data_IF_395183442381
#
_entry.id   IF_395183442381
#
_cell.length_a   1.000
_cell.length_b   1.000
_cell.length_c   1.000
_cell.angle_alpha   90.00
_cell.angle_beta   90.00
_cell.angle_gamma   90.00
#
_symmetry.space_group_name_H-M   'P 1'
#
loop_
_entity.id
_entity.type
_entity.pdbx_description
1 polymer ?
#
# COMPACT_ATOMS: atom_id res chain seq x y z
N UNK A 1 2.91 12.54 30.07
CA UNK A 1 2.66 12.34 31.38
C UNK A 1 2.87 11.03 31.53
N UNK A 2 3.18 10.95 32.90
CA UNK A 2 4.19 9.97 33.93
C UNK A 2 3.14 8.66 34.14
N UNK A 3 3.69 7.73 33.90
CA UNK A 3 3.02 6.37 34.03
C UNK A 3 2.71 6.26 35.86
N UNK A 4 1.32 5.85 35.99
CA UNK A 4 1.33 5.70 37.50
C UNK A 4 1.88 4.01 38.02
N UNK A 5 1.91 3.81 36.93
CA UNK A 5 2.89 1.71 37.52
C UNK A 5 3.67 1.84 37.53
N UNK A 6 4.33 2.89 36.78
CA UNK A 6 6.03 3.14 36.72
C UNK A 6 6.63 3.90 37.96
N UNK A 7 6.76 3.47 39.19
CA UNK A 7 7.36 4.16 40.38
C UNK A 7 6.35 4.43 41.31
N UNK A 8 5.11 4.12 41.45
CA UNK A 8 4.42 3.51 42.71
C UNK A 8 4.94 2.70 43.57
N UNK A 9 5.05 3.29 45.02
CA UNK A 9 4.78 2.30 45.98
C UNK A 9 3.81 1.11 46.24
N UNK A 10 2.51 1.40 45.58
CA UNK A 10 1.31 0.58 45.41
C UNK A 10 1.42 -0.64 45.14
N UNK A 11 1.27 -2.24 45.61
CA UNK A 11 1.51 -3.46 44.57
C UNK A 11 0.61 -3.30 43.09
N UNK A 12 0.78 -4.04 42.36
CA UNK A 12 0.32 -3.63 40.83
C UNK A 12 -0.89 -4.58 40.97
N UNK A 13 -1.04 -5.58 41.79
CA UNK A 13 -2.44 -6.27 42.65
C UNK A 13 -3.42 -5.02 42.94
N UNK A 14 -3.28 -4.16 43.72
CA UNK A 14 -4.23 -3.54 44.18
C UNK A 14 -4.23 -2.15 43.49
N UNK A 15 -3.26 -1.93 42.55
CA UNK A 15 -3.47 -0.50 41.49
C UNK A 15 -4.85 -2.10 40.78
N UNK A 16 -4.81 -3.03 39.90
CA UNK A 16 -4.89 -3.71 39.28
C UNK A 16 -7.30 -3.70 39.83
N UNK A 17 -6.93 -3.82 41.66
CA UNK A 17 -8.41 -3.71 41.93
C UNK A 17 -8.64 -2.41 41.73
N UNK A 18 -7.64 -1.64 42.14
CA UNK A 18 -8.59 -0.21 42.38
C UNK A 18 -8.75 0.68 40.49
N UNK A 19 -8.52 0.07 39.69
CA UNK A 19 -8.77 0.05 38.42
C UNK A 19 -10.02 -0.37 38.09
N UNK A 20 -10.22 -1.71 38.56
CA UNK A 20 -11.59 -2.29 38.31
C UNK A 20 -12.53 -1.64 39.65
N UNK A 21 -12.61 -1.74 40.71
CA UNK A 21 -13.33 -1.08 41.63
C UNK A 21 -14.18 0.00 40.84
N UNK A 22 -13.32 1.89 40.86
CA UNK A 22 -13.43 2.68 40.36
C UNK A 22 -13.48 2.77 38.45
N UNK A 23 -13.70 1.10 37.89
CA UNK A 23 -13.88 1.39 36.51
C UNK A 23 -13.28 2.14 35.81
N UNK A 24 -12.08 2.69 35.70
CA UNK A 24 -10.97 3.33 35.41
C UNK A 24 -10.30 2.69 34.31
N UNK A 25 -10.89 2.87 33.16
CA UNK A 25 -10.27 2.23 31.68
C UNK A 25 -8.75 2.48 31.40
N UNK A 26 -8.37 3.82 31.92
CA UNK A 26 -6.67 4.20 31.65
C UNK A 26 -5.61 3.65 32.79
N UNK A 27 -6.64 3.07 33.65
CA UNK A 27 -5.22 2.59 35.11
C UNK A 27 -5.47 1.21 34.88
N UNK A 28 -6.48 0.60 34.29
CA UNK A 28 -6.47 -0.83 34.03
C UNK A 28 -5.66 -1.26 32.68
N UNK A 29 -5.95 -0.37 31.76
CA UNK A 29 -4.14 -0.73 30.60
C UNK A 29 -3.09 -0.46 31.14
N UNK A 30 -2.71 0.67 32.27
CA UNK A 30 -1.26 1.21 32.20
C UNK A 30 -1.03 -0.19 33.52
N UNK A 31 -2.21 -0.56 34.16
CA UNK A 31 -1.57 -1.74 35.37
C UNK A 31 -1.20 -3.12 34.03
N UNK A 32 -2.38 -3.35 33.68
CA UNK A 32 -2.44 -4.24 32.61
C UNK A 32 -0.73 -4.34 31.72
N UNK A 33 -0.04 -2.93 31.16
CA UNK A 33 0.82 -2.81 30.03
C UNK A 33 1.89 -2.80 31.06
N UNK A 34 2.12 -3.41 32.54
CA UNK A 34 3.03 -3.02 33.19
C UNK A 34 3.48 -4.48 33.63
N UNK A 35 2.71 -5.20 33.42
CA UNK A 35 2.89 -6.52 33.78
C UNK A 35 3.67 -7.27 32.68
N UNK A 36 5.07 -7.86 33.52
CA UNK A 36 5.75 -8.14 32.51
C UNK A 36 6.12 -9.74 31.32
N UNK A 37 5.52 -10.37 32.45
CA UNK A 37 5.24 -12.33 32.13
C UNK A 37 3.95 -12.81 32.46
N UNK A 38 3.55 -14.07 32.45
CA UNK A 38 2.26 -14.67 32.73
C UNK A 38 1.95 -15.00 33.85
N UNK A 39 3.47 -15.26 35.00
CA UNK A 39 3.65 -15.59 36.00
C UNK A 39 2.78 -14.35 37.05
N UNK A 40 3.46 -13.33 36.47
CA UNK A 40 2.95 -11.98 37.32
C UNK A 40 1.35 -11.59 36.71
N UNK A 41 0.95 -11.81 35.54
CA UNK A 41 -0.21 -12.15 35.03
C UNK A 41 -1.32 -13.00 36.09
N UNK A 42 -1.00 -14.18 36.09
CA UNK A 42 -1.61 -14.96 37.70
C UNK A 42 -1.77 -14.37 39.24
N UNK A 43 -0.56 -13.48 39.83
CA UNK A 43 -0.53 -13.20 40.63
C UNK A 43 -1.52 -11.72 40.66
N UNK A 44 -1.38 -11.05 39.71
CA UNK A 44 -1.80 -9.31 39.89
C UNK A 44 -3.46 -9.68 39.57
N UNK A 45 -4.23 -10.91 38.43
CA UNK A 45 -5.37 -10.93 37.82
C UNK A 45 -6.24 -11.78 39.00
N UNK A 46 -7.33 -11.53 39.42
CA UNK A 46 -8.48 -12.67 40.20
C UNK A 46 -8.53 -13.48 39.38
N UNK A 47 -8.43 -14.49 40.03
CA UNK A 47 -9.42 -15.98 39.10
C UNK A 47 -10.69 -16.15 38.97
N UNK A 48 -11.01 -15.48 39.69
CA UNK A 48 -13.00 -15.20 39.48
C UNK A 48 -12.53 -14.02 38.09
N UNK A 49 -13.15 -14.66 37.13
CA UNK A 49 -13.49 -13.81 36.00
C UNK A 49 -14.74 -13.42 35.85
N UNK A 50 -15.41 -14.14 36.59
CA UNK A 50 -16.77 -13.67 36.18
C UNK A 50 -17.35 -12.03 36.73
N UNK A 51 -16.75 -11.93 37.89
CA UNK A 51 -17.16 -10.76 38.52
C UNK A 51 -16.33 -9.44 37.37
N UNK A 52 -15.81 -9.97 36.97
CA UNK A 52 -15.53 -8.83 35.82
C UNK A 52 -16.42 -7.86 34.66
N UNK A 53 -16.30 -6.57 34.62
CA UNK A 53 -16.70 -6.14 33.22
C UNK A 53 -16.24 -6.56 32.21
N UNK A 54 -16.67 -6.45 31.26
CA UNK A 54 -16.59 -6.93 30.02
C UNK A 54 -15.29 -6.17 28.69
N UNK A 55 -15.21 -5.29 29.24
CA UNK A 55 -14.00 -4.13 29.07
C UNK A 55 -12.65 -4.61 30.37
N UNK A 56 -12.71 -5.09 31.35
CA UNK A 56 -11.61 -5.29 31.71
C UNK A 56 -11.26 -6.69 31.21
N UNK A 57 -12.41 -7.52 31.22
CA UNK A 57 -11.60 -8.87 30.45
C UNK A 57 -11.20 -8.72 29.29
N UNK A 58 -11.48 -8.12 28.28
CA UNK A 58 -11.16 -7.61 26.93
C UNK A 58 -10.03 -7.18 27.14
N UNK A 59 -9.16 -6.23 28.22
CA UNK A 59 -7.84 -5.77 27.98
C UNK A 59 -6.90 -6.56 28.71
N UNK A 60 -7.36 -7.77 29.62
CA UNK A 60 -6.52 -8.47 30.49
C UNK A 60 -6.30 -9.87 29.59
N UNK A 61 -7.54 -10.09 28.75
CA UNK A 61 -7.30 -11.41 27.67
C UNK A 61 -6.01 -10.69 26.54
N UNK A 62 -6.16 -9.06 26.07
CA UNK A 62 -5.58 -8.88 24.89
C UNK A 62 -3.72 -9.10 25.43
N UNK A 63 -3.74 -8.65 26.89
CA UNK A 63 -2.17 -8.67 27.32
C UNK A 63 -2.05 -10.15 27.77
N UNK A 64 -3.20 -11.29 28.18
CA UNK A 64 -2.44 -12.90 28.12
C UNK A 64 -2.28 -13.06 26.49
N UNK A 65 -2.65 -12.90 25.75
CA UNK A 65 -2.33 -12.79 24.37
C UNK A 65 -0.94 -12.44 24.42
N UNK A 66 -0.53 -11.13 24.56
CA UNK A 66 0.33 -10.37 24.20
C UNK A 66 1.94 -11.25 25.08
N UNK A 67 1.62 -11.58 26.22
CA UNK A 67 2.30 -12.67 27.12
C UNK A 67 3.07 -13.97 27.13
N UNK A 68 1.70 -14.97 26.10
CA UNK A 68 1.76 -15.86 25.46
C UNK A 68 2.87 -15.55 24.00
N UNK A 69 3.09 -14.34 23.54
CA UNK A 69 4.09 -14.51 22.01
C UNK A 69 2.73 -14.77 20.97
N UNK A 70 1.34 -14.90 21.32
CA UNK A 70 0.44 -14.75 20.34
C UNK A 70 -0.24 -13.31 20.09
N UNK A 71 1.06 -13.34 18.89
CA UNK A 71 0.83 -11.07 18.43
C UNK A 71 -0.38 -10.77 18.19
N UNK A 72 -0.84 -9.68 18.90
CA UNK A 72 -1.88 -8.80 18.35
C UNK A 72 -1.71 -9.21 16.75
N UNK A 73 -2.96 -9.53 16.23
CA UNK A 73 -3.18 -9.03 14.89
C UNK A 73 -3.32 -7.75 14.25
N UNK A 74 -2.09 -7.23 13.22
CA UNK A 74 -1.43 -6.35 12.96
C UNK A 74 -2.82 -5.32 12.98
N UNK A 75 -2.93 -4.08 13.59
CA UNK A 75 -4.26 -3.16 13.15
C UNK A 75 -3.83 -2.77 11.80
N UNK A 76 -4.65 -2.66 10.60
CA UNK A 76 -4.34 -2.65 9.57
C UNK A 76 -2.91 -1.82 8.79
N UNK A 77 -2.28 -1.95 8.19
CA UNK A 77 -1.47 -0.95 8.38
C UNK A 77 -1.86 0.53 7.60
N UNK A 78 -1.46 1.11 8.75
CA UNK A 78 -2.04 2.74 8.30
C UNK A 78 -0.83 2.93 6.91
N UNK A 79 -1.92 3.57 6.30
CA UNK A 79 -1.13 3.21 4.99
C UNK A 79 0.12 4.18 4.85
N UNK A 80 1.38 3.44 5.13
CA UNK A 80 3.06 4.05 5.23
C UNK A 80 2.83 5.37 3.82
N UNK A 81 3.32 6.94 4.02
CA UNK A 81 3.39 7.78 3.35
C UNK A 81 3.51 6.91 1.83
N UNK A 82 3.16 7.77 0.76
CA UNK A 82 3.46 6.50 -0.54
C UNK A 82 4.47 7.08 -1.09
N UNK A 83 5.31 8.24 -0.27
CA UNK A 83 6.72 8.01 -0.76
C UNK A 83 7.57 7.48 -0.19
N UNK A 84 7.57 7.28 1.75
CA UNK A 84 8.36 6.31 1.93
C UNK A 84 8.24 4.87 1.30
N UNK A 85 6.78 4.36 0.81
CA UNK A 85 7.10 3.53 0.10
C UNK A 85 7.84 2.77 -0.90
N UNK A 86 7.57 4.44 -1.70
CA UNK A 86 8.59 4.16 -3.39
C UNK A 86 10.03 4.42 -3.14
N UNK A 87 10.15 5.59 -2.13
CA UNK A 87 11.92 5.28 -2.01
C UNK A 87 12.47 3.94 -1.35
N UNK A 88 12.11 3.00 -0.32
CA UNK A 88 12.06 1.85 -0.23
C UNK A 88 12.30 1.33 -0.78
N UNK A 89 10.99 0.83 -2.13
CA UNK A 89 11.32 0.19 -3.04
C UNK A 89 12.99 0.48 -4.48
N UNK A 90 12.64 1.27 -4.01
CA UNK A 90 13.97 2.20 -4.67
C UNK A 90 15.21 2.12 -4.10
N UNK A 91 15.46 2.07 -3.10
CA UNK A 91 16.65 1.89 -2.25
C UNK A 91 16.90 0.47 -2.50
N UNK A 92 15.83 -0.44 -2.40
CA UNK A 92 16.35 -2.19 -2.51
C UNK A 92 16.81 -2.42 -4.02
N UNK A 93 16.32 -1.76 -5.09
CA UNK A 93 15.99 -1.81 -6.06
C UNK A 93 18.10 -1.48 -6.35
N UNK A 94 18.35 -0.10 -5.77
CA UNK A 94 19.59 0.31 -6.11
C UNK A 94 20.63 -0.70 -5.39
N UNK A 95 20.22 -1.09 -3.82
CA UNK A 95 21.21 -2.19 -3.31
C UNK A 95 21.43 -3.20 -4.21
N UNK A 96 20.12 -3.79 -4.57
CA UNK A 96 20.14 -5.28 -5.68
C UNK A 96 21.18 -4.95 -6.63
N UNK A 97 21.50 -3.66 -7.08
CA UNK A 97 22.31 -3.35 -8.76
C UNK A 97 23.52 -2.80 -7.86
N UNK A 98 24.21 -2.49 -6.64
CA UNK A 98 25.65 -2.32 -6.08
C UNK A 98 25.80 -3.99 -5.61
N UNK A 99 24.85 -4.80 -5.42
CA UNK A 99 24.68 -5.95 -5.04
C UNK A 99 25.40 -7.28 -6.36
N UNK A 100 25.15 -6.55 -7.60
CA UNK A 100 25.39 -7.43 -9.10
C UNK A 100 26.23 -8.55 -8.80
N UNK A 101 25.49 -10.00 -8.62
CA UNK A 101 25.96 -11.03 -8.22
C UNK A 101 25.26 -12.08 -9.67
N UNK A 102 25.50 -12.80 -10.46
CA UNK A 102 24.65 -13.43 -11.34
C UNK A 102 23.16 -13.55 -11.95
N UNK A 103 22.56 -12.70 -10.54
CA UNK A 103 20.59 -12.32 -11.23
C UNK A 103 20.49 -11.34 -11.42
N UNK A 104 21.21 -10.71 -12.98
CA UNK A 104 20.17 -9.68 -13.86
C UNK A 104 18.62 -9.54 -13.96
N UNK A 105 18.16 -10.76 -13.57
CA UNK A 105 17.19 -10.67 -14.26
C UNK A 105 16.16 -10.69 -12.63
N UNK A 106 16.26 -10.54 -11.24
CA UNK A 106 15.58 -10.20 -10.21
C UNK A 106 15.64 -8.41 -10.15
N UNK A 107 16.60 -7.88 -10.83
CA UNK A 107 17.22 -6.37 -11.04
C UNK A 107 16.28 -6.41 -11.96
N UNK A 108 15.69 -6.79 -13.38
CA UNK A 108 14.97 -6.44 -14.15
C UNK A 108 13.52 -6.45 -13.82
N UNK A 109 13.24 -7.82 -12.59
CA UNK A 109 11.60 -8.01 -12.29
C UNK A 109 11.59 -6.74 -11.32
N UNK A 110 12.51 -6.12 -10.75
CA UNK A 110 12.12 -5.52 -9.56
C UNK A 110 11.95 -3.84 -10.16
N UNK A 111 12.51 -3.63 -11.44
CA UNK A 111 12.32 -2.65 -12.06
C UNK A 111 10.86 -2.19 -13.23
N UNK A 112 10.62 -4.00 -13.50
CA UNK A 112 8.99 -3.80 -13.73
C UNK A 112 8.12 -4.27 -13.33
N UNK A 113 8.38 -4.19 -11.85
CA UNK A 113 7.15 -3.89 -10.69
C UNK A 113 7.17 -2.52 -10.42
N UNK A 114 8.65 -1.97 -10.00
CA UNK A 114 8.30 -0.45 -9.76
C UNK A 114 7.35 0.13 -10.88
N UNK A 115 7.94 0.09 -11.91
CA UNK A 115 6.99 0.67 -13.36
C UNK A 115 5.82 0.30 -13.43
N UNK A 116 5.61 -0.98 -12.80
CA UNK A 116 3.81 -1.60 -13.07
C UNK A 116 3.55 -0.54 -11.87
N UNK A 117 3.63 -0.70 -10.65
CA UNK A 117 3.21 0.23 -9.53
C UNK A 117 2.80 1.67 -9.50
N UNK A 118 4.05 2.16 -10.69
CA UNK A 118 3.21 3.21 -10.69
C UNK A 118 2.68 3.34 -12.04
N UNK A 119 2.77 2.85 -12.82
CA UNK A 119 1.42 2.99 -13.99
C UNK A 119 0.21 2.36 -13.34
N UNK A 120 0.18 1.38 -12.23
CA UNK A 120 -1.69 1.19 -11.53
C UNK A 120 -1.97 2.48 -10.41
N UNK A 121 -1.33 2.89 -10.13
CA UNK A 121 -1.52 3.97 -9.23
C UNK A 121 -2.00 4.86 -10.18
N UNK A 122 -1.55 5.47 -11.29
CA UNK A 122 -1.72 6.92 -12.03
C UNK A 122 -3.31 6.40 -12.91
N UNK A 123 -3.88 4.95 -13.37
CA UNK A 123 -4.94 4.31 -14.07
C UNK A 123 -5.41 4.28 -12.62
N UNK A 124 -5.47 3.61 -12.09
CA UNK A 124 -6.40 3.68 -10.65
C UNK A 124 -6.63 4.86 -10.23
N UNK A 125 -6.12 6.31 -10.05
CA UNK A 125 -6.67 7.76 -9.62
C UNK A 125 -7.23 8.32 -10.81
N UNK A 126 -6.88 7.90 -12.25
CA UNK A 126 -7.77 8.86 -13.35
C UNK A 126 -8.83 7.80 -14.33
N UNK A 127 -8.73 6.83 -13.76
CA UNK A 127 -9.53 6.30 -14.75
C UNK A 127 -10.82 4.96 -14.18
N UNK A 128 -10.75 4.40 -13.11
CA UNK A 128 -10.89 3.71 -11.83
C UNK A 128 -10.83 3.87 -10.59
N UNK A 129 -10.77 5.44 -9.83
CA UNK A 129 -11.02 5.77 -8.71
C UNK A 129 -11.89 4.77 -7.84
N UNK A 130 -12.97 4.65 -8.36
CA UNK A 130 -13.86 3.41 -7.47
C UNK A 130 -13.42 2.12 -7.07
N UNK A 131 -12.38 2.05 -7.52
CA UNK A 131 -12.32 0.49 -7.16
C UNK A 131 -11.05 0.62 -6.21
N UNK A 132 -10.25 1.73 -5.63
CA UNK A 132 -9.86 2.03 -4.42
C UNK A 132 -10.58 1.32 -2.96
N UNK A 133 -11.81 1.60 -2.66
CA UNK A 133 -11.94 1.40 -1.81
C UNK A 133 -12.01 -0.44 -1.58
N UNK A 134 -12.56 -1.06 -2.59
CA UNK A 134 -12.08 -2.41 -2.62
C UNK A 134 -10.62 -2.94 -2.11
N UNK A 135 -10.16 -2.34 -3.72
CA UNK A 135 -8.79 -2.68 -3.22
C UNK A 135 -8.39 -2.87 -1.95
N UNK A 136 -8.31 -1.39 -0.96
CA UNK A 136 -8.05 -1.42 0.30
C UNK A 136 -8.95 -2.26 1.53
N UNK A 137 -9.85 -2.59 0.94
CA UNK A 137 -10.55 -3.59 2.25
C UNK A 137 -10.15 -4.94 1.63
N UNK A 138 -9.41 -5.52 0.67
CA UNK A 138 -9.00 -7.02 0.03
C UNK A 138 -8.69 -7.65 0.99
N UNK A 139 -9.22 -8.89 1.42
CA UNK A 139 -8.23 -9.34 2.67
C UNK A 139 -6.86 -10.07 1.91
N UNK A 140 -7.29 -10.25 0.91
CA UNK A 140 -5.53 -11.16 0.18
C UNK A 140 -4.50 -10.33 0.25
N UNK A 141 -4.78 -8.90 -0.01
CA UNK A 141 -3.73 -7.77 0.05
C UNK A 141 -2.83 -7.48 1.25
N UNK A 142 -4.17 -8.00 2.42
CA UNK A 142 -3.46 -7.87 3.60
C UNK A 142 -2.19 -9.27 4.07
N UNK A 143 -3.14 -10.02 3.83
CA UNK A 143 -2.21 -11.36 3.60
C UNK A 143 -0.94 -11.68 2.92
N UNK A 144 -0.77 -10.87 1.83
CA UNK A 144 -0.04 -10.96 1.23
C UNK A 144 1.50 -10.05 1.09
N UNK A 145 0.80 -8.73 2.11
CA UNK A 145 1.51 -7.89 2.86
C UNK A 145 2.34 -8.18 3.83
N UNK A 146 1.86 -8.99 4.58
CA UNK A 146 2.02 -9.83 6.07
C UNK A 146 3.51 -11.10 5.42
N UNK A 147 3.10 -11.48 4.37
CA UNK A 147 3.82 -12.35 3.60
C UNK A 147 4.92 -11.70 3.31
N UNK A 148 4.88 -10.20 2.83
CA UNK A 148 6.06 -9.83 2.30
C UNK A 148 7.14 -9.60 3.07
N UNK A 149 6.30 -9.04 4.77
CA UNK A 149 7.16 -8.82 6.02
C UNK A 149 8.27 -9.72 6.31
N UNK A 150 7.51 -11.26 5.79
CA UNK A 150 8.37 -12.21 6.84
C UNK A 150 9.32 -12.97 5.31
N UNK A 151 9.58 -12.34 4.14
CA UNK A 151 10.19 -12.68 3.43
C UNK A 151 11.65 -11.95 3.33
N UNK A 152 12.97 -13.10 2.99
CA UNK A 152 13.99 -12.32 3.15
C UNK A 152 14.62 -12.65 1.68
N UNK A 153 14.01 -13.17 0.44
CA UNK A 153 14.81 -13.43 -0.62
C UNK A 153 14.14 -12.49 -1.54
N UNK A 154 15.28 -11.61 -2.10
CA UNK A 154 14.54 -10.79 -3.31
C UNK A 154 13.82 -11.45 -4.31
N UNK A 155 13.84 -12.15 -5.01
CA UNK A 155 12.92 -12.99 -5.52
C UNK A 155 11.57 -13.22 -5.11
N UNK A 156 11.77 -13.87 -3.92
CA UNK A 156 10.61 -14.13 -3.09
C UNK A 156 9.49 -12.94 -3.01
N UNK A 157 10.04 -12.09 -2.63
CA UNK A 157 9.75 -10.37 -2.69
C UNK A 157 8.95 -9.87 -4.21
N UNK A 158 9.59 -10.50 -5.10
CA UNK A 158 9.29 -9.73 -6.30
C UNK A 158 8.22 -10.79 -6.50
N UNK A 159 7.85 -12.18 -6.38
CA UNK A 159 7.13 -12.70 -6.38
C UNK A 159 6.18 -12.22 -5.66
N UNK A 160 5.82 -12.01 -4.70
CA UNK A 160 4.81 -11.97 -3.71
C UNK A 160 4.28 -10.09 -4.13
N UNK A 161 5.14 -9.18 -4.40
CA UNK A 161 4.80 -8.08 -4.87
C UNK A 161 4.14 -8.29 -6.50
N UNK A 162 4.41 -9.02 -7.30
CA UNK A 162 3.83 -9.31 -8.15
C UNK A 162 2.16 -9.88 -8.23
N UNK A 163 1.89 -10.34 -6.87
CA UNK A 163 0.67 -11.11 -6.67
C UNK A 163 -0.34 -10.07 -6.15
N UNK A 164 0.74 -9.12 -5.37
CA UNK A 164 -0.58 -8.06 -4.92
C UNK A 164 -1.04 -7.25 -6.05
N UNK A 165 -0.13 -7.22 -6.68
CA UNK A 165 -0.33 -6.26 -8.21
C UNK A 165 -0.96 -7.22 -9.02
N UNK A 166 -1.51 -8.61 -8.96
CA UNK A 166 -2.35 -9.16 -9.55
C UNK A 166 -3.71 -8.64 -8.89
N UNK A 167 -4.03 -8.82 -7.28
CA UNK A 167 -5.06 -8.54 -7.09
C UNK A 167 -5.55 -7.05 -7.03
N UNK A 168 -4.47 -6.38 -6.79
CA UNK A 168 -4.93 -5.28 -7.60
C UNK A 168 -5.80 -4.49 -8.93
N UNK A 169 -5.14 -5.73 -9.71
CA UNK A 169 -5.44 -5.61 -10.98
C UNK A 169 -6.99 -6.21 -11.42
N UNK A 170 -6.81 -7.39 -10.45
CA UNK A 170 -8.15 -8.40 -10.40
C UNK A 170 -9.71 -7.14 -10.36
N UNK A 171 -9.81 -6.61 -9.02
CA UNK A 171 -10.51 -5.26 -8.36
C UNK A 171 -10.08 -4.30 -9.31
N UNK A 172 -9.82 -3.63 -9.95
CA UNK A 172 -9.74 -3.09 -10.86
C UNK A 172 -10.77 -3.49 -12.04
N UNK A 173 -10.52 -4.58 -12.60
CA UNK A 173 -11.00 -5.39 -13.72
C UNK A 173 -12.78 -5.67 -13.50
N UNK A 174 -12.63 -6.15 -12.60
CA UNK A 174 -14.10 -6.11 -11.80
C UNK A 174 -15.03 -5.11 -11.45
N UNK A 175 -14.03 -3.99 -11.03
CA UNK A 175 -15.08 -2.68 -10.99
C UNK A 175 -15.13 -2.24 -11.78
N UNK A 176 -14.29 -1.76 -13.16
CA UNK A 176 -14.90 -1.70 -14.83
C UNK A 176 -15.84 -2.39 -15.38
N UNK A 177 -16.38 -3.71 -14.91
CA UNK A 177 -17.49 -4.37 -15.51
C UNK A 177 -18.97 -4.31 -14.54
N UNK A 178 -18.37 -4.03 -12.90
CA UNK A 178 -20.00 -3.30 -12.60
C UNK A 178 -20.20 -2.19 -13.19
N UNK A 179 -19.18 -1.14 -13.20
CA UNK A 179 -19.89 0.15 -13.95
C UNK A 179 -20.14 -0.07 -14.99
N UNK A 180 -20.15 -0.94 -15.87
CA UNK A 180 -20.80 -1.65 -17.10
C UNK A 180 -19.91 -1.39 -18.14
N UNK A 181 -18.35 -1.36 -18.55
CA UNK A 181 -17.42 -1.35 -18.95
C UNK A 181 -17.69 -2.49 -20.12
N UNK A 182 -17.78 -2.13 -21.52
CA UNK A 182 -18.04 -2.77 -22.77
C UNK A 182 -16.85 -3.97 -22.89
N UNK A 183 -16.51 -5.24 -23.33
CA UNK A 183 -15.65 -6.13 -23.49
C UNK A 183 -14.42 -5.89 -23.87
N UNK A 184 -14.86 -4.86 -25.40
CA UNK A 184 -13.56 -3.75 -26.04
C UNK A 184 -13.01 -2.82 -24.89
N UNK A 185 -13.46 -2.53 -24.23
CA UNK A 185 -12.96 -1.61 -23.58
C UNK A 185 -11.30 -1.34 -23.28
N UNK A 186 -10.54 -0.47 -23.66
CA UNK A 186 -8.79 -0.92 -23.82
C UNK A 186 -8.23 -1.07 -22.58
N UNK A 187 -8.78 -0.64 -21.24
CA UNK A 187 -8.55 -0.43 -20.38
C UNK A 187 -8.15 -2.26 -19.66
N UNK A 188 -9.82 -3.05 -20.34
CA UNK A 188 -9.53 -4.26 -19.94
C UNK A 188 -8.28 -5.14 -20.66
N UNK A 189 -8.29 -4.72 -21.83
CA UNK A 189 -7.57 -5.40 -22.48
C UNK A 189 -5.89 -5.52 -22.32
N UNK A 190 -5.96 -3.80 -21.56
CA UNK A 190 -4.26 -3.72 -20.81
C UNK A 190 -4.21 -4.04 -19.84
N UNK A 191 -5.33 -4.36 -19.14
CA UNK A 191 -5.51 -5.43 -17.72
C UNK A 191 -4.98 -6.66 -17.96
N UNK A 192 -5.56 -6.84 -19.13
CA UNK A 192 -5.21 -8.56 -19.39
C UNK A 192 -3.23 -9.35 -19.53
N UNK A 193 -2.85 -7.41 -20.67
CA UNK A 193 -1.36 -7.79 -20.86
C UNK A 193 -0.86 -7.73 -19.63
N UNK A 194 -1.21 -7.11 -18.34
CA UNK A 194 -0.40 -6.64 -17.44
C UNK A 194 -0.28 -8.01 -16.59
N UNK A 195 -1.33 -8.62 -16.39
CA UNK A 195 -1.66 -10.07 -15.64
C UNK A 195 -0.48 -11.27 -16.40
N UNK A 196 -0.49 -10.76 -17.60
CA UNK A 196 0.49 -12.21 -18.16
C UNK A 196 2.16 -11.37 -17.52
N UNK A 197 2.28 -10.48 -17.90
CA UNK A 197 3.43 -10.23 -17.47
C UNK A 197 3.54 -10.21 -15.87
N UNK A 198 3.00 -10.09 -15.29
CA UNK A 198 3.21 -10.39 -13.97
C UNK A 198 2.74 -11.58 -13.41
N UNK A 199 2.54 -12.62 -14.28
CA UNK A 199 2.36 -13.90 -13.80
C UNK A 199 3.69 -14.01 -14.35
N UNK A 200 4.84 -13.98 -15.15
CA UNK A 200 5.64 -14.32 -15.94
C UNK A 200 7.04 -13.72 -14.62
N UNK A 201 6.59 -12.69 -14.28
CA UNK A 201 7.53 -12.46 -13.23
C UNK A 201 7.07 -13.39 -11.71
N UNK A 202 6.02 -13.39 -11.38
CA UNK A 202 5.74 -14.73 -10.35
C UNK A 202 6.61 -16.09 -10.84
N UNK A 203 6.67 -16.52 -11.92
CA UNK A 203 6.86 -17.89 -12.32
C UNK A 203 8.38 -18.15 -12.10
N UNK A 204 9.15 -16.77 -12.62
CA UNK A 204 10.23 -16.49 -12.34
C UNK A 204 11.05 -16.92 -11.46
N UNK A 205 10.26 -16.01 -9.89
CA UNK A 205 10.57 -15.67 -8.72
C UNK A 205 10.21 -16.85 -8.05
N UNK A 206 9.49 -17.52 -8.25
CA UNK A 206 9.41 -18.60 -7.37
C UNK A 206 10.52 -20.04 -7.24
N UNK A 207 10.54 -20.34 -6.20
CA UNK A 207 11.24 -21.25 -5.36
C UNK A 207 10.66 -22.64 -5.08
N UNK A 208 11.37 -24.21 -6.01
CA UNK A 208 10.80 -24.91 -5.51
C UNK A 208 10.11 -25.07 -3.80
N UNK A 209 10.37 -24.48 -3.09
CA UNK A 209 10.58 -24.82 -1.55
C UNK A 209 9.17 -24.09 -0.97
N UNK A 210 8.62 -22.88 -1.66
CA UNK A 210 7.60 -22.24 -0.94
C UNK A 210 7.39 -21.59 -2.85
N UNK A 211 6.16 -22.29 -2.95
CA UNK A 211 5.15 -21.81 -3.78
C UNK A 211 4.87 -20.60 -3.72
N UNK A 212 4.39 -19.62 -3.37
CA UNK A 212 3.95 -18.37 -3.04
C UNK A 212 2.17 -18.89 -4.06
N UNK A 213 1.21 -19.52 -3.94
CA UNK A 213 0.29 -19.59 -4.98
C UNK A 213 -0.12 -18.63 -5.50
N UNK A 214 -0.17 -18.23 -6.71
CA UNK A 214 -0.84 -16.90 -7.33
C UNK A 214 -2.32 -17.10 -7.15
N UNK A 215 -2.44 -15.63 -6.64
CA UNK A 215 -4.02 -15.75 -6.35
C UNK A 215 -5.01 -15.81 -7.34
N UNK A 216 -5.30 -17.56 -7.09
CA UNK A 216 -6.58 -17.98 -8.03
C UNK A 216 -7.34 -18.08 -7.35
N UNK A 217 -7.80 -17.70 -5.99
CA UNK A 217 -8.36 -17.77 -5.19
C UNK A 217 -9.85 -17.32 -5.77
N UNK A 218 -11.06 -17.12 -5.80
CA UNK A 218 -12.00 -16.80 -6.63
C UNK A 218 -13.33 -17.31 -7.79
N UNK A 219 -14.26 -17.14 -7.73
CA UNK A 219 -15.45 -17.51 -9.31
C UNK A 219 -15.61 -16.61 -9.77
N UNK A 220 -14.99 -15.22 -9.73
CA UNK A 220 -15.43 -14.30 -10.84
C UNK A 220 -14.84 -14.46 -11.80
N UNK A 221 -15.02 -13.65 -13.02
CA UNK A 221 -14.91 -13.86 -14.57
C UNK A 221 -13.45 -13.64 -14.62
N UNK A 222 -13.28 -12.70 -13.94
CA UNK A 222 -11.51 -12.33 -14.09
C UNK A 222 -10.51 -13.48 -13.17
N UNK A 223 -11.23 -14.42 -12.36
CA UNK A 223 -10.41 -15.03 -11.92
C UNK A 223 -10.12 -16.32 -12.74
N UNK A 224 -11.43 -16.51 -13.64
CA UNK A 224 -11.44 -17.67 -14.52
C UNK A 224 -10.27 -17.16 -15.97
N UNK A 225 -10.50 -15.74 -16.07
CA UNK A 225 -9.23 -15.23 -16.89
C UNK A 225 -7.91 -15.58 -16.57
N UNK A 226 -7.82 -15.04 -15.86
CA UNK A 226 -6.19 -15.22 -14.80
C UNK A 226 -6.09 -16.87 -14.72
N UNK A 227 -6.66 -17.53 -14.87
CA UNK A 227 -6.75 -18.98 -14.31
C UNK A 227 -6.14 -19.06 -15.95
N UNK A 228 -6.78 -18.66 -17.10
CA UNK A 228 -6.59 -19.54 -19.11
C UNK A 228 -5.04 -18.65 -18.90
N UNK A 229 -4.86 -17.33 -18.01
CA UNK A 229 -3.99 -16.68 -18.42
C UNK A 229 -2.34 -17.44 -18.32
N UNK A 230 -2.67 -18.32 -16.83
CA UNK A 230 -1.26 -18.87 -16.27
C UNK A 230 -0.95 -20.35 -17.54
N UNK A 231 -2.46 -20.88 -17.62
CA UNK A 231 -1.94 -21.86 -18.71
C UNK A 231 -1.32 -21.72 -19.88
N UNK A 232 -1.55 -20.38 -20.45
CA UNK A 232 -1.62 -19.95 -21.71
C UNK A 232 0.02 -19.64 -21.41
N UNK A 233 0.61 -18.76 -20.45
CA UNK A 233 1.85 -18.43 -20.15
C UNK A 233 2.57 -19.71 -20.07
N UNK A 234 2.32 -21.27 -19.38
CA UNK A 234 2.75 -21.98 -18.92
C UNK A 234 3.24 -22.61 -20.10
N UNK A 235 2.22 -22.94 -20.94
CA UNK A 235 2.22 -23.27 -22.32
C UNK A 235 3.26 -22.36 -23.31
N UNK A 236 3.18 -21.36 -23.24
CA UNK A 236 4.81 -20.59 -24.15
C UNK A 236 5.74 -21.04 -23.50
N UNK A 237 6.21 -20.72 -22.54
CA UNK A 237 7.35 -20.86 -21.54
C UNK A 237 7.62 -22.19 -21.69
N UNK A 238 6.87 -23.57 -21.54
CA UNK A 238 7.33 -25.15 -22.06
C UNK A 238 7.87 -25.14 -23.21
N UNK A 239 7.69 -24.44 -24.41
CA UNK A 239 7.57 -24.18 -25.89
C UNK A 239 8.88 -23.21 -26.21
N UNK A 240 8.98 -22.80 -25.62
CA UNK A 240 10.60 -21.54 -25.44
C UNK A 240 11.69 -22.04 -24.96
N UNK A 241 12.48 -21.98 -26.36
CA UNK A 241 14.19 -22.49 -25.89
C UNK A 241 14.52 -20.85 -25.09
N UNK A 242 15.27 -21.33 -24.08
CA UNK A 242 15.96 -20.66 -23.69
C UNK A 242 16.88 -19.38 -24.29
N UNK A 243 16.13 -18.60 -24.09
CA UNK A 243 16.81 -17.30 -25.11
C UNK A 243 17.73 -17.04 -25.44
N UNK A 244 19.44 -17.34 -25.78
CA UNK A 244 20.16 -16.87 -26.42
C UNK A 244 20.01 -15.59 -26.99
N UNK A 245 21.71 -14.75 -25.84
CA UNK A 245 21.69 -13.25 -25.83
C UNK A 245 21.98 -13.05 -27.61
N UNK A 246 20.76 -12.60 -28.13
CA UNK A 246 20.86 -12.54 -29.50
C UNK A 246 22.10 -10.86 -29.39
N UNK A 247 22.85 -10.53 -28.76
CA UNK A 247 23.08 -9.02 -28.65
C UNK A 247 24.55 -9.18 -27.96
N UNK A 248 25.32 -8.17 -27.94
CA UNK A 248 26.41 -7.71 -27.14
C UNK A 248 25.70 -7.22 -25.68
N UNK A 249 24.58 -7.11 -25.63
CA UNK A 249 23.74 -6.89 -23.73
C UNK A 249 23.08 -7.66 -23.35
N UNK A 250 23.24 -7.70 -22.04
CA UNK A 250 22.39 -8.57 -21.21
C UNK A 250 21.27 -8.47 -21.52
N UNK A 251 20.58 -9.44 -21.66
CA UNK A 251 18.60 -9.39 -21.65
C UNK A 251 17.77 -9.05 -20.44
N UNK A 252 18.58 -8.80 -19.18
CA UNK A 252 18.12 -7.92 -18.06
C UNK A 252 17.75 -6.18 -18.47
N UNK A 253 19.33 -5.76 -18.45
CA UNK A 253 19.80 -4.42 -18.74
C UNK A 253 18.71 -4.19 -20.14
N UNK A 254 18.47 -4.83 -21.40
CA UNK A 254 17.36 -4.46 -22.38
C UNK A 254 16.03 -4.60 -21.88
N UNK A 255 15.72 -5.06 -20.63
CA UNK A 255 14.57 -5.42 -20.56
C UNK A 255 14.19 -4.11 -19.03
N UNK A 256 15.43 -3.79 -18.29
CA UNK A 256 15.31 -2.49 -17.79
C UNK A 256 15.10 -1.16 -18.91
N UNK A 257 15.97 -1.13 -19.89
CA UNK A 257 15.88 0.01 -20.76
C UNK A 257 14.42 0.06 -21.13
N UNK A 258 13.85 -0.78 -21.47
CA UNK A 258 12.24 -0.76 -22.13
C UNK A 258 11.57 -0.70 -21.38
N UNK A 259 11.82 -1.16 -19.66
CA UNK A 259 10.82 -0.52 -19.04
C UNK A 259 10.87 0.97 -18.44
N UNK A 260 12.19 1.47 -18.54
CA UNK A 260 12.06 2.62 -18.21
C UNK A 260 11.75 4.02 -19.79
N UNK A 261 11.72 2.88 -20.87
CA UNK A 261 10.66 3.48 -21.98
C UNK A 261 9.41 3.60 -21.84
N UNK A 262 8.86 2.43 -21.22
CA UNK A 262 7.46 2.60 -21.22
C UNK A 262 6.65 3.57 -20.22
N UNK A 263 7.60 3.94 -19.03
CA UNK A 263 6.99 5.17 -18.50
C UNK A 263 7.14 6.47 -19.08
N UNK A 264 5.97 6.84 -19.27
CA UNK A 264 5.77 8.17 -20.50
C UNK A 264 6.32 9.37 -20.45
N UNK A 265 7.07 9.08 -21.06
CA UNK A 265 7.92 10.95 -21.06
C UNK A 265 7.36 11.90 -21.19
N UNK A 266 7.00 12.76 -20.14
CA UNK A 266 6.60 13.57 -20.33
C UNK A 266 7.16 15.52 -20.31
N UNK A 267 7.09 15.89 -21.44
CA UNK A 267 7.87 17.23 -21.71
C UNK A 267 7.07 18.47 -20.63
N UNK A 268 6.52 18.36 -20.02
CA UNK A 268 5.85 19.22 -18.51
C UNK A 268 7.31 19.14 -17.63
N UNK A 269 8.11 18.41 -18.05
CA UNK A 269 9.16 18.10 -16.56
C UNK A 269 10.22 19.37 -17.12
N UNK A 270 10.52 20.40 -16.32
CA UNK A 270 11.38 21.54 -16.62
C UNK A 270 12.51 20.88 -16.09
N UNK A 271 13.79 21.54 -16.56
CA UNK A 271 15.06 21.34 -16.32
C UNK A 271 14.82 21.27 -14.92
N UNK A 272 14.53 22.17 -14.09
CA UNK A 272 14.75 22.59 -12.49
C UNK A 272 14.57 21.49 -11.73
N UNK A 273 12.79 20.81 -12.16
CA UNK A 273 12.32 19.29 -11.60
C UNK A 273 13.21 18.47 -11.76
N UNK A 274 13.53 17.97 -12.57
CA UNK A 274 14.88 17.25 -13.13
C UNK A 274 15.86 17.19 -11.44
N UNK A 275 16.78 18.33 -12.11
CA UNK A 275 17.85 18.70 -11.07
C UNK A 275 17.47 18.50 -10.02
N UNK A 276 16.41 19.00 -9.29
CA UNK A 276 15.81 19.09 -7.28
C UNK A 276 15.85 17.89 -7.88
N UNK A 277 14.86 16.83 -7.99
CA UNK A 277 14.95 15.51 -7.72
C UNK A 277 16.07 14.77 -8.04
N UNK A 278 16.78 15.02 -8.59
CA UNK A 278 18.36 14.50 -8.93
C UNK A 278 19.36 14.67 -7.64
N UNK A 279 18.84 15.92 -7.11
CA UNK A 279 20.16 16.46 -6.38
C UNK A 279 19.39 15.81 -4.93
N UNK A 280 18.50 15.23 -4.53
CA UNK A 280 17.71 15.05 -3.41
C UNK A 280 17.97 13.57 -3.06
N UNK A 281 17.97 12.76 -4.04
CA UNK A 281 17.76 11.18 -3.66
C UNK A 281 19.36 10.39 -4.11
N UNK A 282 19.42 9.57 -3.54
CA UNK A 282 20.61 8.20 -3.58
C UNK A 282 20.44 7.93 -5.38
N UNK A 283 21.74 7.79 -5.65
CA UNK A 283 22.36 7.96 -7.24
C UNK A 283 22.55 6.25 -7.28
N UNK A 284 22.54 6.07 -7.97
CA UNK A 284 23.47 4.73 -8.87
C UNK A 284 24.18 5.19 -8.53
N UNK A 285 25.46 3.74 -8.00
CA UNK A 285 26.57 3.79 -7.44
C UNK A 285 27.49 4.04 -9.14
N UNK A 286 28.80 4.11 -8.78
CA UNK A 286 29.79 4.60 -10.13
C UNK A 286 29.67 3.14 -10.57
N UNK A 287 30.28 2.08 -9.36
CA UNK A 287 30.10 0.58 -9.98
C UNK A 287 29.07 -0.34 -10.21
N UNK A 288 27.98 0.37 -10.32
CA UNK A 288 26.77 -0.56 -10.99
C UNK A 288 25.89 0.62 -12.24
N UNK A 289 26.95 1.82 -12.28
CA UNK A 289 26.43 2.54 -13.95
C UNK A 289 26.34 2.02 -14.65
N UNK A 290 25.14 1.39 -15.09
CA UNK A 290 24.87 0.91 -16.23
C UNK A 290 24.00 1.75 -16.88
N UNK A 291 23.97 2.92 -18.00
CA UNK A 291 22.97 3.65 -18.87
C UNK A 291 21.66 3.40 -18.55
N UNK A 292 21.16 2.13 -19.08
CA UNK A 292 19.57 1.78 -18.71
C UNK A 292 18.54 2.01 -17.70
N UNK A 293 19.84 1.73 -16.14
CA UNK A 293 19.76 1.32 -14.71
C UNK A 293 19.53 2.60 -14.46
N UNK A 294 20.13 4.07 -15.08
CA UNK A 294 20.46 5.03 -14.44
C UNK A 294 19.17 5.75 -15.23
N UNK A 295 18.95 5.57 -16.45
CA UNK A 295 18.04 6.12 -16.75
C UNK A 295 16.58 5.48 -16.62
N UNK A 296 16.48 4.79 -16.24
CA UNK A 296 15.40 4.30 -15.79
C UNK A 296 15.18 5.24 -14.11
N UNK A 297 16.01 4.85 -13.46
CA UNK A 297 15.85 5.47 -12.08
C UNK A 297 15.73 6.69 -11.79
N UNK A 298 15.73 7.66 -13.05
CA UNK A 298 15.46 9.19 -13.11
C UNK A 298 14.14 8.86 -13.44
N UNK A 299 13.54 8.33 -14.51
CA UNK A 299 12.30 8.23 -15.12
C UNK A 299 11.03 7.92 -13.73
N UNK A 300 11.55 6.78 -13.24
CA UNK A 300 10.81 6.55 -12.42
C UNK A 300 10.53 7.52 -10.83
N UNK A 301 11.53 8.05 -10.36
CA UNK A 301 11.66 9.26 -10.10
C UNK A 301 10.86 10.62 -10.39
N UNK A 302 11.00 10.97 -11.55
CA UNK A 302 10.08 12.14 -12.22
C UNK A 302 9.02 11.77 -12.16
N UNK A 303 8.65 10.43 -12.64
CA UNK A 303 7.11 10.24 -12.96
C UNK A 303 6.39 10.13 -11.57
N UNK A 304 7.18 9.60 -10.27
CA UNK A 304 6.14 9.80 -9.02
C UNK A 304 6.45 10.84 -8.38
N UNK A 305 7.46 12.19 -8.40
CA UNK A 305 7.19 12.68 -7.91
C UNK A 305 5.88 14.18 -8.91
N UNK A 306 5.96 13.92 -9.71
CA UNK A 306 5.33 14.76 -10.61
C UNK A 306 3.84 14.48 -10.44
N UNK A 307 3.43 13.40 -10.38
CA UNK A 307 1.95 13.05 -9.89
C UNK A 307 1.92 12.98 -8.60
N UNK A 308 3.12 13.17 -7.97
CA UNK A 308 2.51 13.54 -6.35
C UNK A 308 2.52 14.51 -5.89
N UNK A 309 3.24 15.83 -7.14
CA UNK A 309 2.80 17.23 -7.11
C UNK A 309 1.42 17.70 -8.00
N UNK A 310 0.73 17.02 -8.76
CA UNK A 310 -0.21 17.02 -9.79
C UNK A 310 -1.20 16.74 -8.36
N UNK A 311 -1.41 16.16 -7.73
CA UNK A 311 -2.39 15.50 -6.49
C UNK A 311 -2.43 16.42 -5.96
N UNK A 312 -1.23 16.88 -4.90
CA UNK A 312 -1.27 18.27 -4.32
C UNK A 312 -2.25 19.30 -4.95
N UNK A 313 -1.69 19.86 -6.11
CA UNK A 313 -1.83 20.96 -6.46
C UNK A 313 -3.81 20.92 -6.47
N UNK A 314 -4.57 19.57 -7.27
CA UNK A 314 -5.41 19.62 -7.33
C UNK A 314 -6.55 19.41 -6.04
N UNK A 315 -5.63 19.39 -4.80
CA UNK A 315 -6.36 18.91 -3.43
C UNK A 315 -6.18 20.36 -3.04
N UNK A 316 -5.42 21.31 -3.37
CA UNK A 316 -5.32 22.70 -3.10
C UNK A 316 -6.15 23.26 -3.80
N UNK A 317 -6.92 23.46 -5.27
CA UNK A 317 -7.78 23.87 -6.42
C UNK A 317 -9.08 23.31 -5.81
N UNK A 318 -9.35 22.37 -5.46
CA UNK A 318 -10.40 21.85 -4.95
C UNK A 318 -10.48 22.46 -3.45
N UNK A 319 -9.85 22.28 -2.49
CA UNK A 319 -10.09 23.18 -0.99
C UNK A 319 -10.49 24.59 -0.98
N UNK A 320 -9.63 25.40 -2.12
CA UNK A 320 -10.14 26.53 -2.65
C UNK A 320 -11.71 26.73 -3.03
N UNK A 321 -11.96 25.70 -4.07
CA UNK A 321 -13.18 25.64 -4.87
C UNK A 321 -14.52 25.94 -3.18
N UNK A 322 -13.98 24.48 -2.80
CA UNK A 322 -15.12 24.25 -1.51
C UNK A 322 -15.38 25.62 -0.48
N UNK A 323 -14.08 26.27 -0.47
CA UNK A 323 -14.26 27.67 0.44
C UNK A 323 -14.84 28.83 0.04
N UNK A 324 -14.22 28.42 -1.36
CA UNK A 324 -15.07 30.14 -2.11
C UNK A 324 -16.75 29.52 -2.26
N UNK A 325 -17.02 28.68 -2.42
CA UNK A 325 -18.58 27.80 -2.41
C UNK A 325 -19.24 28.08 -1.00
N UNK A 326 -18.66 27.97 0.00
CA UNK A 326 -19.06 28.26 1.37
C UNK A 326 -19.15 29.59 1.75
N UNK A 327 -18.36 30.44 1.33
CA UNK A 327 -18.56 31.88 1.37
C UNK A 327 -19.60 32.42 0.94
N UNK A 328 -19.46 31.95 -0.65
CA UNK A 328 -21.20 32.46 -1.10
C UNK A 328 -22.17 31.97 -0.49
N UNK A 329 -22.09 30.73 -0.32
CA UNK A 329 -24.03 30.23 0.31
C UNK A 329 -24.21 31.00 1.56
N UNK A 330 -22.63 31.09 2.46
CA UNK A 330 -23.23 32.23 3.75
C UNK A 330 -23.40 33.26 3.27
N UNK A 331 -22.87 33.99 2.53
CA UNK A 331 -23.35 35.29 2.06
C UNK A 331 -24.86 35.48 1.43
N UNK A 332 -25.18 34.01 1.01
CA UNK A 332 -26.28 34.17 0.59
C UNK A 332 -27.26 33.89 1.43
N UNK A 333 -27.12 33.10 2.84
CA UNK A 333 -28.05 32.92 4.05
C UNK A 333 -28.19 33.96 4.46
N UNK A 334 -26.84 35.30 4.61
CA UNK A 334 -27.06 36.70 5.23
C UNK A 334 -28.08 37.10 4.27
N UNK A 335 -27.94 37.42 3.04
CA UNK A 335 -28.99 38.03 2.33
C UNK A 335 -30.27 38.07 2.51
N UNK A 336 -30.60 36.69 2.83
CA UNK A 336 -31.64 36.03 2.60
C UNK A 336 -33.12 36.31 4.40
N UNK A 337 -31.37 36.32 5.39
CA UNK A 337 -31.99 36.71 6.25
C UNK A 337 -32.38 38.15 6.53
N UNK A 338 -31.13 38.94 5.93
CA UNK A 338 -31.92 40.92 6.05
C UNK A 338 -33.18 40.56 5.15
N UNK A 339 -33.18 40.30 3.71
CA UNK A 339 -34.52 40.46 2.97
C UNK A 339 -35.81 39.91 4.86
N UNK A 340 -35.62 38.73 4.96
CA UNK A 340 -37.07 38.60 5.73
C UNK A 340 -37.28 39.10 7.04
N UNK A 341 -35.79 39.56 7.23
CA UNK A 341 -36.15 40.94 8.68
C UNK A 341 -36.83 41.73 8.07
N UNK A 342 -36.53 43.08 6.94
CA UNK A 342 -37.16 43.83 6.10
C UNK A 342 -38.76 43.09 6.08
N UNK A 343 -39.05 41.90 5.46
CA UNK A 343 -40.62 41.96 5.73
C UNK A 343 -41.03 41.90 6.67
N UNK A 344 -39.92 41.13 7.78
CA UNK A 344 -41.17 41.18 9.30
C UNK A 344 -41.37 42.82 10.14
N UNK A 345 -40.40 43.03 9.47
CA UNK A 345 -40.17 44.89 10.06
C UNK A 345 -41.85 45.63 9.84
N UNK A 346 -41.72 45.47 8.00
CA UNK A 346 -42.96 46.04 7.62
C UNK A 346 -44.10 45.71 8.02
N UNK A 347 -44.48 44.82 8.51
CA UNK A 347 -45.45 44.12 9.46
C UNK A 347 -46.28 44.25 10.78
N UNK A 348 -44.91 44.93 11.17
CA UNK A 348 -45.57 45.55 12.82
C UNK A 348 -45.72 47.03 12.92
N UNK A 349 -45.28 47.58 11.69
CA UNK A 349 -45.86 49.10 11.36
C UNK A 349 -47.26 49.18 10.42
N UNK A 350 -48.22 48.51 10.52
CA UNK A 350 -49.39 48.49 10.05
C UNK A 350 -50.71 48.24 10.67
#
# INVERSE_FOLDING_TARGET
MSHLAQGSEIPLKEQFKLAEKYCSENLMIQVCSSIKDAYELDEVVPKDLDSFCNKTKNIVLQRSFELLGIRKPSLPPQPEESEIVFEGLMGELLDQADLQNHHGMILADQAALLSNSLIFEEVLDREVPQAKPTILQDPRIHELMEELRDTHSPAERNAVRAQVLVVKYKNMYTTLIEMGAAPDHPLRESIMLMLDRLYIIIHRNQRKRFKPQPSVRGELLIDQIYRRTIETVEGRLANEAPQQNIGFEPIWLATINRTGQSLPWRPEVTLNIRQGISNLFRKVSGEASFLGLNFFVQNAREWFYLNLIRKMQKNQVQNQAEENMQVSFDKYLIKTNTENWMLRGFAKEC
#
